data_IF_751995730002
#
_entry.id   IF_751995730002
#
_cell.length_a   1.000
_cell.length_b   1.000
_cell.length_c   1.000
_cell.angle_alpha   90.00
_cell.angle_beta   90.00
_cell.angle_gamma   90.00
#
_symmetry.space_group_name_H-M   'P 1'
#
loop_
_entity.id
_entity.type
_entity.pdbx_description
1 polymer ?
#
# COMPACT_ATOMS: atom_id res chain seq x y z
N UNK A 1 -38.60 -7.26 30.34
CA UNK A 1 -37.91 -8.25 29.24
C UNK A 1 -37.44 -7.53 27.90
N UNK A 2 -36.25 -7.07 27.27
CA UNK A 2 -36.55 -6.26 25.98
C UNK A 2 -34.93 -6.09 26.03
N UNK A 3 -33.72 -6.83 25.43
CA UNK A 3 -32.37 -6.53 25.70
C UNK A 3 -31.83 -7.50 24.95
N UNK A 4 -32.56 -8.50 24.23
CA UNK A 4 -31.96 -9.43 23.39
C UNK A 4 -32.03 -9.49 22.48
N UNK A 5 -32.79 -8.40 21.82
CA UNK A 5 -32.79 -8.67 20.20
C UNK A 5 -32.12 -7.55 19.49
N UNK A 6 -31.09 -6.59 19.49
CA UNK A 6 -30.43 -6.01 19.31
C UNK A 6 -28.82 -6.43 18.80
N UNK A 7 -28.46 -7.52 19.87
CA UNK A 7 -27.12 -8.14 19.48
C UNK A 7 -27.31 -9.05 18.42
N UNK A 8 -28.49 -9.70 17.85
CA UNK A 8 -28.15 -10.50 16.98
C UNK A 8 -27.97 -9.94 15.25
N UNK A 9 -29.07 -8.53 15.36
CA UNK A 9 -28.60 -7.75 13.94
C UNK A 9 -27.58 -7.13 14.12
N UNK A 10 -27.10 -6.16 14.97
CA UNK A 10 -25.78 -6.34 14.55
C UNK A 10 -24.84 -6.87 14.51
N UNK A 11 -24.69 -8.04 15.05
CA UNK A 11 -23.63 -9.30 14.61
C UNK A 11 -23.94 -9.68 13.18
N UNK A 12 -25.31 -9.80 12.76
CA UNK A 12 -25.33 -9.83 11.13
C UNK A 12 -24.73 -9.10 10.32
N UNK A 13 -25.19 -7.35 10.75
CA UNK A 13 -24.56 -6.46 10.01
C UNK A 13 -23.23 -6.39 10.07
N UNK A 14 -22.31 -6.60 11.28
CA UNK A 14 -20.98 -6.93 10.99
C UNK A 14 -20.35 -8.07 9.89
N UNK A 15 -20.85 -8.97 10.26
CA UNK A 15 -20.51 -10.25 9.32
C UNK A 15 -21.25 -9.56 7.70
N UNK A 16 -22.11 -9.46 7.02
CA UNK A 16 -22.48 -8.85 6.13
C UNK A 16 -21.18 -7.43 5.79
N UNK A 17 -21.01 -6.74 6.31
CA UNK A 17 -20.30 -5.89 6.14
C UNK A 17 -18.85 -6.15 5.88
N UNK A 18 -18.33 -7.34 6.96
CA UNK A 18 -17.19 -8.21 6.82
C UNK A 18 -16.90 -8.26 5.16
N UNK A 19 -18.35 -9.57 4.80
CA UNK A 19 -18.44 -10.12 3.87
C UNK A 19 -18.59 -9.20 2.21
N UNK A 20 -18.55 -8.25 2.25
CA UNK A 20 -18.38 -7.51 1.55
C UNK A 20 -17.31 -6.56 1.23
N UNK A 21 -16.75 -6.37 2.60
CA UNK A 21 -15.30 -5.60 2.52
C UNK A 21 -14.74 -6.77 2.14
N UNK A 22 -14.78 -7.75 2.12
CA UNK A 22 -13.56 -8.93 1.67
C UNK A 22 -13.95 -9.43 0.08
N UNK A 23 -14.95 -9.40 -0.58
CA UNK A 23 -15.39 -8.93 -1.84
C UNK A 23 -14.78 -7.99 -2.60
N UNK A 24 -15.02 -6.81 -2.38
CA UNK A 24 -14.84 -5.36 -2.75
C UNK A 24 -13.26 -5.54 -2.71
N UNK A 25 -12.41 -6.17 -1.91
CA UNK A 25 -11.14 -6.28 -1.90
C UNK A 25 -10.37 -6.91 -2.75
N UNK A 26 -11.22 -8.31 -2.94
CA UNK A 26 -10.92 -9.36 -3.72
C UNK A 26 -11.15 -8.67 -5.63
N UNK A 27 -12.26 -7.92 -5.90
CA UNK A 27 -12.70 -7.20 -7.05
C UNK A 27 -11.82 -6.33 -7.61
N UNK A 28 -11.06 -5.50 -5.96
CA UNK A 28 -9.78 -4.39 -6.80
C UNK A 28 -8.47 -4.66 -6.91
N UNK A 29 -8.30 -6.39 -6.11
CA UNK A 29 -7.18 -6.85 -6.67
C UNK A 29 -7.84 -7.40 -8.09
N UNK A 30 -9.09 -7.95 -8.55
CA UNK A 30 -8.56 -8.47 -9.87
C UNK A 30 -8.62 -7.17 -10.86
N UNK A 31 -9.02 -6.16 -10.68
CA UNK A 31 -8.93 -4.85 -11.26
C UNK A 31 -7.85 -4.44 -11.36
N UNK A 32 -6.88 -4.53 -11.21
CA UNK A 32 -5.60 -4.06 -11.34
C UNK A 32 -4.95 -5.55 -11.80
N UNK A 33 -4.69 -6.52 -11.24
CA UNK A 33 -4.74 -7.18 -12.16
C UNK A 33 -4.75 -7.28 -13.71
N UNK A 34 -5.89 -6.94 -13.98
CA UNK A 34 -6.78 -6.81 -15.37
C UNK A 34 -5.91 -5.43 -16.15
N UNK A 35 -5.73 -4.44 -15.31
CA UNK A 35 -5.30 -3.40 -15.29
C UNK A 35 -3.85 -3.40 -15.44
N UNK A 36 -3.55 -4.07 -14.95
CA UNK A 36 -1.17 -4.08 -15.08
C UNK A 36 -1.68 -5.20 -16.58
N UNK A 37 -2.69 -5.97 -17.15
CA UNK A 37 -2.89 -6.95 -18.30
C UNK A 37 -2.82 -5.65 -19.73
N UNK A 38 -3.96 -5.29 -19.33
CA UNK A 38 -4.52 -4.44 -20.45
C UNK A 38 -3.13 -2.94 -20.76
N UNK A 39 -2.66 -2.62 -19.40
CA UNK A 39 -1.50 -1.91 -19.89
C UNK A 39 0.06 -2.78 -20.13
N UNK A 40 0.36 -3.81 -20.42
CA UNK A 40 1.13 -4.61 -20.92
C UNK A 40 0.93 -4.74 -22.38
N UNK A 41 -0.64 -4.61 -23.03
CA UNK A 41 -1.16 -5.03 -24.19
C UNK A 41 -0.95 -4.14 -25.23
N UNK A 42 -0.81 -2.43 -24.83
CA UNK A 42 -1.04 -1.40 -25.05
C UNK A 42 1.17 -1.29 -25.82
N UNK A 43 0.83 -0.87 -27.22
CA UNK A 43 2.80 -1.32 -27.48
C UNK A 43 2.99 0.23 -27.56
N UNK A 44 2.25 1.40 -27.11
CA UNK A 44 3.48 2.22 -27.57
C UNK A 44 3.15 3.38 -26.39
N UNK A 45 4.50 3.38 -26.08
CA UNK A 45 5.02 4.27 -24.44
C UNK A 45 6.22 3.98 -24.10
N UNK A 46 7.07 3.50 -24.12
CA UNK A 46 8.45 3.38 -23.90
C UNK A 46 8.80 2.97 -22.02
N UNK A 47 8.05 2.06 -21.59
CA UNK A 47 8.44 1.78 -20.78
C UNK A 47 8.41 -0.27 -20.85
N UNK A 48 9.75 -0.54 -20.80
CA UNK A 48 9.93 -2.14 -20.99
C UNK A 48 8.47 -3.01 -20.76
N UNK A 49 7.89 -3.90 -22.19
CA UNK A 49 7.12 -4.44 -21.63
C UNK A 49 7.29 -6.15 -20.33
N UNK A 50 6.49 -5.82 -19.21
CA UNK A 50 6.88 -7.07 -18.24
C UNK A 50 5.28 -7.63 -18.72
N UNK A 51 5.97 -8.57 -19.21
CA UNK A 51 4.22 -9.97 -19.20
C UNK A 51 3.77 -9.91 -17.87
N UNK A 52 2.83 -9.91 -17.70
CA UNK A 52 1.72 -10.31 -16.55
C UNK A 52 1.49 -11.48 -16.99
N UNK A 53 1.97 -12.65 -15.35
CA UNK A 53 1.82 -14.21 -15.32
C UNK A 53 0.51 -14.26 -14.79
N UNK A 54 -0.46 -15.71 -15.18
CA UNK A 54 -1.84 -16.09 -14.55
C UNK A 54 -1.26 -15.86 -12.58
N UNK A 55 0.01 -16.04 -12.59
CA UNK A 55 -0.27 -15.32 -10.91
C UNK A 55 -0.51 -14.49 -10.41
N UNK A 56 -0.87 -13.36 -10.69
CA UNK A 56 -0.78 -12.19 -9.97
C UNK A 56 0.30 -11.21 -10.17
N UNK A 57 1.27 -11.84 -11.12
CA UNK A 57 2.64 -10.80 -11.12
C UNK A 57 2.42 -9.75 -12.34
N UNK A 58 2.43 -8.28 -11.60
CA UNK A 58 2.11 -7.43 -12.44
C UNK A 58 3.73 -6.46 -12.36
N UNK A 59 4.69 -6.20 -13.77
CA UNK A 59 5.62 -5.56 -13.84
C UNK A 59 6.42 -6.16 -12.69
N UNK A 60 6.62 -7.47 -13.04
CA UNK A 60 7.82 -8.07 -11.66
C UNK A 60 7.31 -7.82 -10.03
N UNK A 61 6.19 -7.40 -9.57
CA UNK A 61 5.92 -7.67 -8.84
C UNK A 61 4.18 -8.62 -8.34
N UNK A 62 4.39 -9.18 -7.53
CA UNK A 62 3.23 -10.41 -6.95
C UNK A 62 2.56 -9.63 -5.85
N UNK A 63 1.20 -9.51 -6.05
CA UNK A 63 0.17 -8.80 -5.35
C UNK A 63 -0.71 -10.17 -4.74
N UNK A 64 -0.52 -9.81 -3.49
CA UNK A 64 -1.47 -11.13 -2.46
C UNK A 64 -2.33 -10.02 -1.61
N UNK A 65 -4.01 -10.27 -2.01
CA UNK A 65 -4.79 -9.57 -1.09
C UNK A 65 -4.81 -10.12 0.38
N UNK A 66 -4.96 -9.41 1.52
CA UNK A 66 -4.35 -9.17 2.86
C UNK A 66 -5.31 -8.22 3.49
N UNK A 67 -6.27 -8.60 4.72
CA UNK A 67 -6.87 -7.57 6.11
C UNK A 67 -5.70 -7.45 6.91
N UNK A 68 -5.95 -5.51 7.11
CA UNK A 68 -5.37 -5.23 8.52
C UNK A 68 -5.88 -5.70 9.55
N UNK A 69 -5.37 -6.49 10.33
CA UNK A 69 -5.55 -6.83 11.70
C UNK A 69 -5.73 -5.74 12.79
N UNK A 70 -4.49 -4.89 13.13
CA UNK A 70 -4.60 -4.30 13.57
C UNK A 70 -3.93 -2.71 12.77
N UNK A 71 -4.04 -1.56 13.25
CA UNK A 71 -2.81 -0.49 13.56
C UNK A 71 -2.79 -0.22 14.32
N UNK A 72 -1.54 0.23 14.72
CA UNK A 72 -1.20 1.14 15.71
C UNK A 72 -1.09 2.65 15.75
N UNK A 73 -1.85 3.54 16.42
CA UNK A 73 -1.52 4.80 16.37
C UNK A 73 -0.48 5.43 17.29
N UNK A 74 0.29 5.63 17.31
CA UNK A 74 1.59 5.94 18.46
C UNK A 74 2.43 7.48 17.55
N UNK A 75 3.10 7.70 18.88
CA UNK A 75 3.42 9.23 18.84
C UNK A 75 4.81 8.47 17.54
N UNK A 76 5.13 8.05 17.65
CA UNK A 76 7.43 7.95 17.03
C UNK A 76 6.63 5.90 16.55
N UNK A 77 6.27 5.26 16.75
CA UNK A 77 6.87 3.93 16.16
C UNK A 77 5.22 3.18 15.99
N UNK A 78 4.92 3.50 14.80
CA UNK A 78 3.40 3.01 14.15
C UNK A 78 3.70 2.08 13.60
N UNK A 79 2.83 0.91 13.76
CA UNK A 79 2.89 -0.28 12.73
C UNK A 79 1.33 -0.93 12.51
N UNK A 80 1.42 -1.63 11.44
CA UNK A 80 0.29 -2.52 10.90
C UNK A 80 0.34 -3.83 11.26
N UNK A 81 -0.67 -4.70 11.56
CA UNK A 81 -0.37 -6.30 11.67
C UNK A 81 -1.47 -6.20 10.40
N UNK A 82 -1.28 -7.85 9.79
CA UNK A 82 -1.83 -7.84 8.70
C UNK A 82 -1.71 -9.25 9.02
N UNK A 83 -3.44 -9.99 8.18
CA UNK A 83 -3.71 -11.33 8.63
C UNK A 83 -3.22 -12.22 7.37
N UNK A 84 -1.92 -11.90 6.87
CA UNK A 84 -0.84 -13.01 6.15
C UNK A 84 0.07 -12.82 6.10
N UNK A 85 0.69 -13.69 6.50
CA UNK A 85 2.45 -14.01 6.50
C UNK A 85 3.20 -14.96 5.78
N UNK A 86 3.94 -15.50 6.17
CA UNK A 86 5.31 -16.56 5.22
C UNK A 86 4.53 -17.72 4.46
N UNK A 87 3.26 -18.38 4.86
CA UNK A 87 2.54 -19.24 4.21
C UNK A 87 1.69 -18.86 3.61
N UNK A 88 1.35 -17.39 2.98
CA UNK A 88 0.92 -16.41 2.16
C UNK A 88 2.25 -16.51 1.34
N UNK A 89 3.26 -16.33 1.01
CA UNK A 89 4.18 -15.99 0.33
C UNK A 89 4.44 -14.58 0.76
N UNK A 90 3.94 -14.00 1.92
CA UNK A 90 4.93 -12.85 2.34
C UNK A 90 6.26 -12.64 3.17
N UNK A 91 7.09 -12.08 2.25
CA UNK A 91 7.59 -11.57 2.77
C UNK A 91 8.90 -10.51 3.76
N UNK A 92 9.71 -10.38 4.44
CA UNK A 92 10.47 -9.17 4.57
C UNK A 92 10.49 -8.59 3.74
N UNK A 93 10.72 -7.46 4.03
CA UNK A 93 10.64 -6.12 2.46
C UNK A 93 9.52 -6.16 1.81
N UNK A 94 8.79 -6.69 1.92
CA UNK A 94 7.33 -6.93 0.97
C UNK A 94 6.75 -5.31 1.07
N UNK A 95 6.44 -4.70 0.10
CA UNK A 95 5.33 -3.16 0.35
C UNK A 95 4.02 -3.45 0.29
N UNK A 96 3.28 -2.50 1.31
CA UNK A 96 2.02 -2.83 1.65
C UNK A 96 1.29 -1.60 1.12
N UNK A 97 0.42 -1.87 0.23
CA UNK A 97 -0.99 -1.24 -0.16
C UNK A 97 -1.75 -0.99 0.01
N UNK A 98 -2.69 -0.22 -0.45
CA UNK A 98 -4.38 0.30 -0.64
C UNK A 98 -4.67 0.52 -1.43
N UNK A 99 -5.95 0.82 -1.88
CA UNK A 99 -6.59 1.51 -2.57
C UNK A 99 -6.08 3.09 -2.41
N UNK A 100 -6.01 3.67 -1.53
CA UNK A 100 -5.26 4.87 -1.41
C UNK A 100 -3.76 5.45 -1.66
N UNK A 101 -3.00 4.21 -1.51
CA UNK A 101 -1.65 4.25 -1.93
C UNK A 101 -0.88 3.48 -1.08
N UNK A 102 0.49 3.78 -0.94
CA UNK A 102 1.19 2.91 -0.28
C UNK A 102 1.55 3.41 1.26
N UNK A 103 1.41 2.37 1.75
CA UNK A 103 1.09 2.61 3.94
C UNK A 103 2.14 2.34 4.38
N UNK A 104 3.16 1.51 3.90
CA UNK A 104 4.15 0.57 4.97
C UNK A 104 5.07 -0.07 3.79
N UNK A 105 5.58 -1.30 5.14
CA UNK A 105 6.52 -1.89 4.47
C UNK A 105 6.61 -3.08 5.44
N UNK A 106 6.81 -4.23 5.35
CA UNK A 106 6.83 -5.55 6.00
C UNK A 106 8.22 -5.85 6.76
N UNK A 107 8.19 -5.84 8.16
CA UNK A 107 9.69 -6.02 8.81
C UNK A 107 9.84 -7.41 9.78
N UNK A 108 8.68 -8.00 9.55
CA UNK A 108 8.64 -9.13 10.09
C UNK A 108 7.31 -9.75 10.11
N UNK A 109 7.89 -11.16 9.47
CA UNK A 109 6.92 -12.29 8.98
C UNK A 109 6.48 -13.48 10.00
N UNK A 110 5.59 -13.90 10.46
CA UNK A 110 5.32 -15.04 11.42
C UNK A 110 4.36 -16.05 10.32
N UNK A 111 4.23 -17.19 10.41
CA UNK A 111 3.19 -18.32 9.54
C UNK A 111 1.63 -17.66 8.79
N UNK A 112 0.92 -17.10 9.75
CA UNK A 112 -0.43 -16.46 9.14
C UNK A 112 -0.33 -14.73 9.36
N UNK A 113 0.52 -13.90 10.09
CA UNK A 113 0.45 -12.59 10.18
C UNK A 113 2.18 -12.05 9.61
N UNK A 114 1.93 -10.72 9.45
CA UNK A 114 2.86 -10.29 8.98
C UNK A 114 3.18 -8.79 9.80
N UNK A 115 4.16 -8.31 10.35
CA UNK A 115 4.07 -6.82 11.07
C UNK A 115 5.00 -6.11 9.73
N UNK A 116 3.95 -4.96 9.98
CA UNK A 116 4.86 -3.69 8.50
C UNK A 116 4.63 -2.68 9.49
N UNK A 117 6.25 -2.06 9.06
CA UNK A 117 6.05 -0.66 9.57
C UNK A 117 5.82 0.17 8.95
N UNK A 118 4.96 1.22 9.33
CA UNK A 118 3.82 1.97 8.85
C UNK A 118 4.76 3.25 8.43
N UNK A 119 4.02 4.10 7.13
CA UNK A 119 5.34 5.10 6.46
C UNK A 119 4.66 6.74 8.01
N UNK A 120 4.09 6.42 8.68
CA UNK A 120 4.10 6.93 10.29
C UNK A 120 5.33 6.74 11.28
N UNK A 121 5.73 5.70 10.81
CA UNK A 121 7.01 5.53 11.47
C UNK A 121 8.17 6.48 11.54
N UNK A 122 8.57 7.09 12.25
CA UNK A 122 9.89 8.16 12.40
C UNK A 122 11.45 7.38 11.65
N UNK A 123 11.18 6.13 11.96
CA UNK A 123 12.55 5.50 10.95
C UNK A 123 12.31 5.06 9.43
N UNK A 124 11.37 5.15 9.56
CA UNK A 124 11.19 5.13 7.88
C UNK A 124 11.36 6.18 7.27
N UNK A 125 12.41 5.63 5.93
CA UNK A 125 12.26 6.43 4.75
C UNK A 125 12.29 5.81 3.73
N UNK A 126 11.69 6.40 2.55
CA UNK A 126 10.67 6.06 1.03
C UNK A 126 11.57 6.44 0.40
N UNK A 127 11.83 5.95 -0.68
CA UNK A 127 12.31 7.06 -2.16
C UNK A 127 10.73 7.41 -2.86
N UNK A 128 11.01 8.63 -2.78
CA UNK A 128 9.38 9.07 -3.49
C UNK A 128 9.78 10.47 -4.32
N UNK A 129 8.57 10.48 -5.45
CA UNK A 129 8.86 11.21 -6.74
C UNK A 129 7.84 12.39 -6.36
N UNK A 130 8.06 13.51 -6.66
CA UNK A 130 7.21 14.57 -6.77
C UNK A 130 6.82 14.71 -8.55
N UNK A 131 5.35 14.43 -8.44
CA UNK A 131 4.58 14.34 -10.04
C UNK A 131 4.78 13.05 -10.49
N UNK A 132 4.62 12.69 -11.34
CA UNK A 132 4.83 11.67 -12.44
C UNK A 132 6.38 11.70 -12.89
N UNK A 133 6.88 12.33 -13.33
CA UNK A 133 8.13 13.09 -14.01
C UNK A 133 9.05 13.37 -13.14
N UNK A 134 8.70 14.71 -11.71
CA UNK A 134 9.60 15.35 -11.36
C UNK A 134 10.73 14.65 -10.56
N UNK A 135 11.18 15.64 -9.44
CA UNK A 135 12.80 15.36 -9.02
C UNK A 135 12.03 13.65 -7.59
N UNK A 136 13.39 13.26 -7.49
CA UNK A 136 13.05 12.36 -6.83
C UNK A 136 14.03 12.76 -5.01
N UNK A 137 13.85 12.17 -4.21
CA UNK A 137 13.95 12.36 -2.72
C UNK A 137 13.79 11.38 -2.00
N UNK A 138 14.64 11.67 -0.69
CA UNK A 138 14.04 10.39 0.45
C UNK A 138 12.83 11.53 0.98
N UNK A 139 11.83 10.71 1.59
CA UNK A 139 10.62 11.03 1.74
C UNK A 139 9.90 10.44 3.36
N UNK A 140 9.98 11.28 4.77
CA UNK A 140 10.37 10.31 5.92
C UNK A 140 8.90 11.04 6.64
N UNK A 141 8.47 10.80 7.49
CA UNK A 141 7.65 11.18 8.55
C UNK A 141 7.92 11.80 9.55
N UNK A 142 7.42 13.47 9.75
CA UNK A 142 8.13 14.25 10.93
C UNK A 142 7.90 14.16 12.15
N UNK A 143 7.00 12.83 12.65
CA UNK A 143 6.81 12.52 13.73
C UNK A 143 5.54 13.67 14.30
N UNK A 144 5.35 14.29 14.22
CA UNK A 144 4.16 15.24 14.45
C UNK A 144 2.77 15.54 13.60
N UNK A 145 2.98 15.95 12.24
CA UNK A 145 1.28 15.45 11.63
C UNK A 145 1.22 14.56 11.74
N UNK A 146 -0.21 14.25 11.61
CA UNK A 146 -1.41 12.85 11.36
C UNK A 146 -1.27 12.74 10.03
N UNK A 147 -1.34 13.66 9.51
CA UNK A 147 -1.46 13.71 7.32
C UNK A 147 -0.45 14.12 6.94
N UNK A 148 0.81 14.27 7.40
CA UNK A 148 1.91 15.00 6.61
C UNK A 148 3.72 13.91 6.48
N UNK A 149 4.63 14.31 5.61
CA UNK A 149 5.77 14.12 5.57
C UNK A 149 6.43 14.82 5.09
N UNK A 150 7.75 14.45 4.91
CA UNK A 150 8.44 15.95 4.38
C UNK A 150 9.30 15.16 3.52
N UNK A 151 9.46 15.34 1.99
CA UNK A 151 10.21 15.18 0.89
C UNK A 151 11.42 16.06 0.73
N UNK A 152 12.56 15.55 1.04
CA UNK A 152 13.76 16.21 1.12
C UNK A 152 14.59 16.23 -0.09
N UNK A 153 15.83 16.90 0.21
CA UNK A 153 16.91 17.15 -1.26
C UNK A 153 16.08 17.45 -2.93
N UNK A 154 15.11 18.05 -2.75
CA UNK A 154 14.44 18.36 -3.75
C UNK A 154 15.06 19.74 -4.57
N UNK A 155 16.10 19.65 -5.81
CA UNK A 155 16.45 20.50 -6.48
C UNK A 155 16.15 22.21 -6.37
N UNK A 156 16.71 22.97 -6.30
CA UNK A 156 15.77 24.23 -6.08
C UNK A 156 14.73 25.04 -7.44
N UNK A 157 16.07 24.37 -8.59
CA UNK A 157 15.00 24.63 -9.65
C UNK A 157 13.49 23.73 -10.45
N UNK A 158 13.40 22.60 -9.66
CA UNK A 158 12.11 21.87 -9.39
C UNK A 158 10.49 22.95 -8.71
N UNK A 159 9.67 23.34 -10.12
CA UNK A 159 8.78 24.39 -9.51
C UNK A 159 7.61 22.76 -8.87
N UNK A 160 7.05 23.50 -8.00
CA UNK A 160 5.92 22.53 -7.21
C UNK A 160 4.58 22.82 -6.84
N UNK A 161 3.47 22.76 -6.66
CA UNK A 161 2.57 23.29 -6.31
C UNK A 161 1.81 22.81 -4.91
N UNK A 162 1.16 23.35 -4.23
CA UNK A 162 0.25 22.29 -3.17
C UNK A 162 -1.27 21.80 -4.14
N UNK A 163 -1.39 20.55 -3.73
CA UNK A 163 -2.10 19.37 -4.24
C UNK A 163 -1.22 18.91 -5.42
N UNK A 164 -0.16 19.31 -5.16
CA UNK A 164 0.97 17.57 -6.62
C UNK A 164 1.01 16.19 -5.67
N UNK A 165 0.63 15.69 -6.51
CA UNK A 165 1.22 14.49 -5.93
C UNK A 165 2.43 13.92 -5.48
N UNK A 166 2.66 13.29 -4.27
CA UNK A 166 4.04 12.42 -4.09
C UNK A 166 3.80 11.08 -5.19
N UNK A 167 4.60 10.20 -5.43
CA UNK A 167 4.55 8.85 -6.01
C UNK A 167 5.63 8.29 -5.23
N UNK A 168 6.02 6.53 -5.43
CA UNK A 168 6.69 5.73 -5.26
C UNK A 168 7.76 6.34 -6.31
N UNK A 169 8.93 5.95 -5.96
CA UNK A 169 10.00 6.24 -7.16
C UNK A 169 10.03 5.12 -8.45
N UNK A 170 10.02 4.10 -8.00
CA UNK A 170 10.09 2.86 -8.40
C UNK A 170 11.89 2.53 -8.49
N UNK A 171 12.60 2.96 -7.92
CA UNK A 171 13.82 2.58 -7.11
C UNK A 171 14.15 1.86 -6.84
N UNK A 172 13.16 1.18 -6.09
CA UNK A 172 13.63 0.02 -4.87
C UNK A 172 12.69 -0.54 -5.21
N UNK A 173 13.35 -2.06 -5.24
CA UNK A 173 12.57 -3.40 -5.33
C UNK A 173 11.05 -3.67 -4.59
N UNK A 174 10.94 -2.46 -3.51
CA UNK A 174 9.58 -2.65 -2.50
C UNK A 174 8.40 -2.52 -3.33
N UNK A 175 8.20 -1.16 -3.93
CA UNK A 175 7.26 -0.59 -4.39
C UNK A 175 7.48 -0.79 -6.24
N UNK A 176 6.55 -1.43 -6.91
CA UNK A 176 6.46 -0.52 -8.44
C UNK A 176 6.17 1.39 -8.24
N UNK A 177 7.06 1.48 -9.77
CA UNK A 177 6.46 3.13 -9.53
C UNK A 177 4.84 3.67 -9.46
N UNK A 178 4.78 5.00 -9.37
CA UNK A 178 3.61 5.63 -9.24
C UNK A 178 2.35 5.20 -8.82
N UNK A 179 3.09 4.55 -7.42
CA UNK A 179 1.85 4.16 -6.15
C UNK A 179 1.95 5.67 -5.45
N UNK A 180 0.76 6.26 -5.11
CA UNK A 180 0.45 6.98 -4.64
C UNK A 180 1.07 7.14 -3.13
N UNK A 181 1.62 8.38 -2.46
CA UNK A 181 2.03 8.31 -1.15
C UNK A 181 1.87 9.30 0.06
#
# INVERSE_FOLDING_TARGET
MGTVWGSSQEVKQYFSLKARNDALAQDNHDLRVRLAELEAMIPDGGAAGKSVSADGIAGGFRYTPATIVKISNNTQHNYIIIGKGSEDGITKGSGVITGKGAIGVIDAVSGNYSYARSFKNHEMNISARLGKEGAVGPMSWDGHSSAGAVLKEIPHHVEFQPGDTVYTSGYSSIFPPDIPL
#
